data_IF_341423789018
#
_entry.id   IF_341423789018
#
_cell.length_a   1.000
_cell.length_b   1.000
_cell.length_c   1.000
_cell.angle_alpha   90.00
_cell.angle_beta   90.00
_cell.angle_gamma   90.00
#
_symmetry.space_group_name_H-M   'P 1'
#
loop_
_entity.id
_entity.type
_entity.pdbx_description
1 polymer ?
#
# COMPACT_ATOMS: atom_id res chain seq x y z
N UNK A 1 -5.68 -4.47 -10.77
CA UNK A 1 -4.62 -3.99 -11.93
C UNK A 1 -4.04 -2.17 -12.07
N UNK A 2 -3.52 -2.11 -12.34
CA UNK A 2 -3.18 -0.76 -12.11
C UNK A 2 -2.95 0.31 -13.49
N UNK A 3 -3.14 1.28 -13.64
CA UNK A 3 -3.11 2.54 -14.83
C UNK A 3 -1.84 2.40 -15.00
N UNK A 4 -0.56 2.52 -14.29
CA UNK A 4 0.72 2.42 -14.84
C UNK A 4 1.13 0.96 -14.25
N UNK A 5 1.98 0.73 -15.74
CA UNK A 5 2.15 -0.92 -15.56
C UNK A 5 2.70 -1.50 -16.88
N UNK A 6 2.87 -2.83 -16.87
CA UNK A 6 3.28 -3.83 -17.83
C UNK A 6 2.66 -3.53 -19.21
N UNK A 7 1.89 -3.17 -19.55
CA UNK A 7 1.26 -2.82 -20.53
C UNK A 7 2.04 -2.13 -21.70
N UNK A 8 2.20 -1.23 -20.82
CA UNK A 8 3.02 0.04 -20.86
C UNK A 8 4.34 0.05 -21.96
N UNK A 9 5.07 -0.28 -23.21
CA UNK A 9 6.19 -0.15 -23.53
C UNK A 9 6.77 0.81 -22.55
N UNK A 10 6.76 2.03 -22.41
CA UNK A 10 7.90 2.99 -21.58
C UNK A 10 7.84 2.42 -20.05
N UNK A 11 6.63 2.15 -19.20
CA UNK A 11 7.14 1.12 -18.02
C UNK A 11 8.11 0.19 -18.45
N UNK A 12 7.92 -1.11 -18.99
CA UNK A 12 8.65 -1.63 -19.53
C UNK A 12 9.97 -1.04 -19.51
N UNK A 13 10.28 -0.04 -20.64
CA UNK A 13 12.23 -0.09 -20.36
C UNK A 13 12.10 1.04 -19.10
N UNK A 14 11.60 1.46 -18.54
CA UNK A 14 12.08 2.01 -17.21
C UNK A 14 12.52 0.55 -16.16
N UNK A 15 11.75 -0.43 -15.99
CA UNK A 15 11.51 -1.53 -15.29
C UNK A 15 13.14 -2.56 -15.57
N UNK A 16 13.43 -2.21 -17.07
CA UNK A 16 15.00 -2.90 -17.05
C UNK A 16 16.03 -2.30 -16.41
N UNK A 17 15.57 -0.69 -15.99
CA UNK A 17 16.93 0.05 -15.52
C UNK A 17 16.45 -0.07 -14.38
N UNK A 18 15.32 0.29 -13.37
CA UNK A 18 15.34 0.37 -11.92
C UNK A 18 14.20 -0.90 -11.82
N UNK A 19 14.31 -1.41 -10.18
CA UNK A 19 13.78 -2.19 -9.46
C UNK A 19 12.57 -1.73 -9.32
N UNK A 20 11.40 -2.19 -8.73
CA UNK A 20 9.76 -1.61 -8.54
C UNK A 20 9.84 -1.11 -7.11
N UNK A 21 10.69 -1.19 -5.98
CA UNK A 21 10.82 -0.25 -5.09
C UNK A 21 11.70 1.29 -5.32
N UNK A 22 12.92 1.32 -5.89
CA UNK A 22 13.25 2.57 -6.46
C UNK A 22 13.12 3.38 -7.23
N UNK A 23 11.42 2.55 -8.53
CA UNK A 23 10.37 3.41 -8.57
C UNK A 23 9.55 4.10 -7.77
N UNK A 24 9.14 3.03 -7.06
CA UNK A 24 7.99 4.11 -5.85
C UNK A 24 8.64 4.75 -5.16
N UNK A 25 10.05 4.91 -5.13
CA UNK A 25 10.84 5.45 -3.80
C UNK A 25 11.44 6.70 -4.25
N UNK A 26 11.56 6.95 -5.37
CA UNK A 26 12.48 8.08 -6.06
C UNK A 26 10.70 8.95 -6.70
N UNK A 27 11.03 9.93 -6.42
CA UNK A 27 9.91 10.79 -6.57
C UNK A 27 9.95 10.98 -8.29
N UNK A 28 10.64 11.96 -8.71
CA UNK A 28 10.59 11.75 -10.02
C UNK A 28 10.53 10.37 -11.16
N UNK A 29 10.84 9.09 -10.64
CA UNK A 29 10.42 7.98 -11.40
C UNK A 29 9.00 7.94 -11.13
N UNK A 30 8.19 7.29 -10.02
CA UNK A 30 6.99 7.85 -9.22
C UNK A 30 5.87 8.53 -10.33
N UNK A 31 6.48 9.69 -10.47
CA UNK A 31 5.57 10.77 -11.20
C UNK A 31 5.36 10.56 -12.66
N UNK A 32 6.80 9.88 -13.53
CA UNK A 32 7.07 9.85 -15.05
C UNK A 32 6.36 8.83 -14.67
N UNK A 33 6.26 7.86 -14.51
CA UNK A 33 5.19 6.61 -14.02
C UNK A 33 3.27 6.82 -14.02
N UNK A 34 3.43 7.73 -13.16
CA UNK A 34 2.10 7.64 -12.73
C UNK A 34 1.55 8.89 -14.17
N UNK A 35 2.10 9.59 -15.16
CA UNK A 35 1.90 10.60 -16.05
C UNK A 35 2.33 9.43 -17.58
N UNK A 36 2.44 8.18 -17.52
CA UNK A 36 2.49 7.50 -18.73
C UNK A 36 0.98 7.05 -19.21
N UNK A 37 0.06 7.09 -18.56
CA UNK A 37 -1.14 6.29 -18.77
C UNK A 37 -1.83 7.64 -19.46
N UNK A 38 -1.69 9.20 -18.78
CA UNK A 38 -2.50 10.20 -19.39
C UNK A 38 -2.24 10.71 -20.78
N UNK A 39 -0.52 10.13 -20.94
CA UNK A 39 0.36 10.27 -22.14
C UNK A 39 -0.35 9.93 -23.14
N UNK A 40 -0.91 8.44 -23.23
CA UNK A 40 -1.83 7.77 -24.04
C UNK A 40 -2.87 7.94 -24.12
N UNK A 41 -4.02 8.07 -23.49
CA UNK A 41 -5.07 8.14 -22.97
C UNK A 41 -5.60 9.79 -22.81
N UNK A 42 -6.54 9.82 -22.96
CA UNK A 42 -8.09 11.14 -22.16
C UNK A 42 -8.47 10.94 -20.90
N UNK A 43 -7.88 10.42 -20.00
CA UNK A 43 -8.17 10.13 -18.65
C UNK A 43 -8.00 11.12 -17.98
N UNK A 44 -9.32 11.13 -16.90
CA UNK A 44 -9.34 12.98 -16.41
C UNK A 44 -8.22 12.85 -14.59
N UNK A 45 -7.89 11.90 -14.39
CA UNK A 45 -7.23 11.51 -13.45
C UNK A 45 -5.93 10.97 -13.38
N UNK A 46 -4.74 10.95 -13.06
CA UNK A 46 -3.64 10.58 -12.16
C UNK A 46 -3.59 9.47 -11.06
N UNK A 47 -3.50 8.71 -10.77
CA UNK A 47 -3.31 8.05 -9.58
C UNK A 47 -1.72 7.57 -9.33
N UNK A 48 -0.90 7.85 -8.32
CA UNK A 48 0.08 7.81 -7.81
C UNK A 48 0.82 6.62 -7.92
N UNK A 49 2.44 6.50 -8.79
CA UNK A 49 2.40 5.36 -8.49
C UNK A 49 3.21 5.24 -7.42
N UNK A 50 2.91 4.26 -6.49
CA UNK A 50 3.32 3.47 -5.01
C UNK A 50 3.00 1.66 -5.02
N UNK A 51 2.70 1.81 -3.92
CA UNK A 51 2.77 0.57 -3.17
C UNK A 51 1.59 0.57 -2.09
N UNK A 52 1.03 -0.65 -1.62
CA UNK A 52 -0.03 -0.85 -0.43
C UNK A 52 1.27 -1.26 0.37
N UNK A 53 2.05 -2.06 0.29
CA UNK A 53 3.22 -2.70 0.94
C UNK A 53 4.17 -1.68 1.65
N UNK A 54 4.37 -0.04 1.21
CA UNK A 54 4.90 0.77 1.70
C UNK A 54 5.08 1.01 3.38
N UNK A 55 3.31 1.02 3.81
CA UNK A 55 3.22 0.60 5.34
C UNK A 55 4.06 -0.07 6.17
N UNK A 56 3.64 -1.65 5.99
CA UNK A 56 4.70 -2.58 6.23
C UNK A 56 6.08 -2.43 6.43
N UNK A 57 6.21 -1.79 5.08
CA UNK A 57 8.01 -1.43 4.98
C UNK A 57 8.03 -0.47 6.29
N UNK A 58 7.63 1.03 6.02
CA UNK A 58 7.87 1.53 7.46
C UNK A 58 7.73 1.51 8.58
N UNK A 59 6.65 0.47 8.67
CA UNK A 59 6.85 -0.43 10.10
C UNK A 59 7.73 -1.19 10.57
N UNK A 60 8.62 -1.27 9.79
CA UNK A 60 9.81 -2.02 9.65
C UNK A 60 9.69 -3.62 9.24
N UNK A 61 8.75 -3.75 8.51
CA UNK A 61 8.63 -5.59 7.94
C UNK A 61 8.94 -5.10 6.12
N UNK A 62 10.06 -4.86 5.58
CA UNK A 62 10.51 -4.78 4.34
C UNK A 62 9.88 -5.80 4.02
N UNK A 63 9.85 -6.09 1.98
CA UNK A 63 9.31 -6.47 0.93
C UNK A 63 9.99 -6.43 0.04
N UNK A 64 10.19 -7.55 -0.98
CA UNK A 64 10.59 -8.05 -2.30
C UNK A 64 9.70 -8.88 -3.00
N UNK A 65 9.68 -8.58 -4.48
CA UNK A 65 8.70 -9.35 -5.34
C UNK A 65 9.59 -10.51 -5.86
N UNK A 66 8.74 -11.50 -5.67
CA UNK A 66 9.21 -12.35 -6.11
C UNK A 66 9.29 -13.04 -7.23
N UNK A 67 10.54 -13.45 -8.04
CA UNK A 67 10.85 -13.77 -9.39
C UNK A 67 9.42 -14.54 -10.34
N UNK A 68 8.78 -15.27 -9.62
CA UNK A 68 8.04 -16.14 -10.42
C UNK A 68 6.22 -15.35 -10.05
N UNK A 69 6.56 -14.26 -9.47
CA UNK A 69 5.50 -13.70 -9.12
C UNK A 69 4.84 -13.45 -7.41
N UNK A 70 4.05 -12.72 -7.07
CA UNK A 70 3.46 -12.44 -5.71
C UNK A 70 5.07 -11.98 -4.56
N UNK A 71 4.10 -11.42 -3.56
CA UNK A 71 4.74 -10.50 -2.87
C UNK A 71 5.90 -11.45 -1.74
N UNK A 72 6.68 -11.67 -1.29
CA UNK A 72 7.86 -11.39 -0.18
C UNK A 72 7.86 -10.91 1.00
N UNK A 73 7.02 -11.07 2.20
CA UNK A 73 8.00 -10.24 3.84
C UNK A 73 9.19 -10.60 3.91
N UNK A 74 9.75 -10.04 4.70
CA UNK A 74 11.25 -10.76 4.95
C UNK A 74 11.05 -11.42 6.50
N UNK A 75 9.77 -11.40 7.09
CA UNK A 75 9.04 -12.19 7.80
C UNK A 75 7.97 -12.41 8.12
N UNK A 76 7.37 -13.38 8.81
CA UNK A 76 5.84 -13.53 9.08
C UNK A 76 5.49 -12.93 10.88
N UNK A 77 4.51 -12.20 10.63
CA UNK A 77 3.70 -11.74 12.14
C UNK A 77 3.35 -13.65 12.80
N UNK A 78 4.68 -13.94 12.85
CA UNK A 78 4.16 -14.93 13.76
C UNK A 78 3.93 -15.28 15.21
N UNK A 79 4.10 -14.47 15.83
CA UNK A 79 4.08 -14.33 17.12
C UNK A 79 3.65 -12.67 17.95
N UNK A 80 3.17 -12.83 19.25
CA UNK A 80 2.62 -11.60 19.40
C UNK A 80 3.99 -10.78 19.83
N UNK A 81 5.61 -11.28 20.77
CA UNK A 81 6.79 -10.13 20.35
C UNK A 81 6.54 -9.54 18.88
N UNK A 82 6.83 -10.64 17.78
CA UNK A 82 6.47 -9.90 16.09
C UNK A 82 5.61 -8.91 16.04
N UNK A 83 4.59 -8.68 16.58
CA UNK A 83 3.37 -7.85 16.45
C UNK A 83 4.00 -6.24 17.57
N UNK A 84 4.55 -6.67 18.31
CA UNK A 84 5.10 -5.78 19.53
C UNK A 84 5.99 -4.87 18.74
N UNK A 85 7.14 -5.70 18.57
CA UNK A 85 8.25 -5.27 17.37
C UNK A 85 7.74 -4.04 16.49
N UNK A 86 6.66 -4.21 15.62
CA UNK A 86 6.43 -2.98 14.38
C UNK A 86 6.00 -1.48 14.86
N UNK A 87 6.72 -0.80 14.79
CA UNK A 87 6.96 0.69 14.66
C UNK A 87 5.56 1.21 14.18
N UNK A 88 4.84 1.72 14.89
CA UNK A 88 3.72 2.66 14.56
C UNK A 88 4.03 3.86 14.35
N UNK A 89 4.14 4.57 15.51
CA UNK A 89 4.74 5.58 16.02
C UNK A 89 5.76 6.79 15.03
N UNK A 90 5.74 7.31 14.07
CA UNK A 90 6.11 8.16 13.11
C UNK A 90 7.02 7.59 11.92
N UNK A 91 5.89 6.40 12.37
CA UNK A 91 6.37 5.18 10.53
C UNK A 91 6.01 6.48 9.26
N UNK A 92 5.05 6.99 9.08
CA UNK A 92 4.48 7.92 8.08
C UNK A 92 6.04 8.82 7.50
N UNK A 93 6.47 9.04 8.72
CA UNK A 93 7.78 10.01 8.50
C UNK A 93 8.09 9.30 7.15
N UNK A 94 9.23 8.18 7.26
CA UNK A 94 9.78 7.56 6.50
C UNK A 94 9.19 7.39 4.83
N UNK A 95 7.84 7.82 4.66
CA UNK A 95 7.05 7.68 3.25
C UNK A 95 7.27 9.49 2.59
N UNK A 96 7.92 9.82 3.27
CA UNK A 96 8.44 11.25 2.08
C UNK A 96 8.55 11.17 1.16
N UNK A 97 8.97 10.02 0.28
CA UNK A 97 8.83 10.36 -0.73
C UNK A 97 7.40 9.93 -1.50
N UNK A 98 6.54 9.78 -0.92
CA UNK A 98 5.41 9.60 -1.44
C UNK A 98 4.59 10.71 -1.83
N UNK A 99 4.44 11.58 -0.14
CA UNK A 99 4.63 13.12 -0.42
C UNK A 99 5.17 14.14 -1.64
N UNK A 100 6.10 14.11 -1.71
CA UNK A 100 7.42 14.44 -2.52
C UNK A 100 6.89 14.15 -4.19
N UNK A 101 6.54 13.17 -4.53
CA UNK A 101 6.49 12.68 -5.61
C UNK A 101 4.61 13.19 -5.87
N UNK A 102 4.00 13.23 -4.87
CA UNK A 102 2.45 13.79 -4.89
C UNK A 102 2.36 15.06 -5.23
N UNK A 103 3.45 15.76 -4.64
CA UNK A 103 3.34 17.53 -5.06
C UNK A 103 3.60 17.42 -6.33
N UNK A 104 5.23 16.80 -6.77
CA UNK A 104 5.50 16.84 -8.17
C UNK A 104 4.38 16.93 -9.03
N UNK A 105 3.68 15.61 -8.78
CA UNK A 105 2.60 15.75 -10.07
C UNK A 105 1.52 16.29 -9.98
N UNK A 106 1.47 17.29 -8.67
CA UNK A 106 0.24 18.27 -8.77
C UNK A 106 0.93 19.41 -9.62
N UNK A 107 2.19 19.42 -9.16
CA UNK A 107 2.63 20.71 -10.24
C UNK A 107 2.53 20.50 -11.70
N UNK A 108 2.64 19.53 -12.10
CA UNK A 108 2.93 18.72 -13.82
C UNK A 108 1.48 18.72 -13.72
N UNK A 109 0.80 18.38 -13.52
CA UNK A 109 -0.85 18.02 -13.84
C UNK A 109 -1.68 19.65 -13.68
N UNK A 110 -1.40 20.46 -12.62
CA UNK A 110 -1.96 21.51 -11.87
C UNK A 110 -3.35 21.19 -11.93
N UNK A 111 -4.35 22.00 -12.07
CA UNK A 111 -6.24 21.86 -11.42
C UNK A 111 -6.86 21.43 -12.99
N UNK A 112 -5.83 20.57 -13.85
CA UNK A 112 -6.72 20.37 -14.44
C UNK A 112 -7.06 18.80 -15.20
N UNK A 113 -6.41 18.34 -13.76
CA UNK A 113 -6.57 16.57 -13.59
C UNK A 113 -6.78 16.10 -12.24
N UNK A 114 -7.63 15.91 -12.28
CA UNK A 114 -7.68 14.78 -10.75
C UNK A 114 -6.22 13.94 -10.13
N UNK A 115 -5.77 14.14 -9.12
CA UNK A 115 -4.96 13.52 -8.19
C UNK A 115 -5.30 12.30 -7.24
N UNK A 116 -5.59 11.08 -7.26
CA UNK A 116 -5.68 10.06 -6.59
C UNK A 116 -4.47 9.20 -5.79
N UNK A 117 -4.91 9.41 -4.49
CA UNK A 117 -4.01 8.88 -3.47
C UNK A 117 -4.47 7.65 -3.23
N UNK A 118 -3.59 6.77 -2.55
CA UNK A 118 -4.77 5.48 -2.20
C UNK A 118 -3.37 4.59 -0.99
N UNK A 119 -4.50 3.80 -0.82
CA UNK A 119 -3.94 3.04 0.57
C UNK A 119 -4.53 1.70 0.43
N UNK A 120 -3.69 0.54 1.47
CA UNK A 120 -4.64 -0.46 1.70
C UNK A 120 -4.85 -0.50 2.75
N UNK A 121 -6.31 -1.34 2.81
CA UNK A 121 -6.99 -1.27 3.76
C UNK A 121 -6.10 -2.34 4.83
N UNK A 122 -6.67 -1.63 6.42
CA UNK A 122 -5.75 -2.79 7.46
C UNK A 122 -5.95 -4.16 7.44
N UNK A 123 -6.63 -4.58 6.81
CA UNK A 123 -7.09 -5.78 6.61
C UNK A 123 -6.04 -6.55 5.95
N UNK A 124 -6.29 -5.87 4.46
CA UNK A 124 -5.38 -6.56 2.61
C UNK A 124 -4.15 -6.83 3.47
N UNK A 125 -3.76 -5.40 4.67
CA UNK A 125 -2.20 -5.15 5.10
C UNK A 125 -1.90 -6.32 5.95
N UNK A 126 -2.70 -6.73 6.52
CA UNK A 126 -2.73 -7.72 7.98
C UNK A 126 -2.34 -9.37 6.75
N UNK A 127 -3.17 -9.27 6.51
CA UNK A 127 -2.89 -10.49 5.45
C UNK A 127 -1.68 -10.76 5.22
N UNK A 128 -1.07 -10.18 4.30
CA UNK A 128 0.41 -9.67 3.67
C UNK A 128 1.78 -10.11 5.17
N UNK A 129 1.34 -9.45 5.71
CA UNK A 129 2.54 -9.21 7.41
C UNK A 129 2.37 -10.31 7.53
N UNK A 130 1.03 -10.77 8.03
CA UNK A 130 0.77 -12.17 8.90
C UNK A 130 0.96 -13.37 8.13
N UNK A 131 0.80 -13.90 7.20
CA UNK A 131 1.22 -14.76 6.04
C UNK A 131 2.62 -14.69 5.51
N UNK A 132 3.42 -13.52 5.84
CA UNK A 132 4.82 -13.25 4.90
C UNK A 132 4.57 -13.01 3.69
N UNK A 133 3.89 -12.65 3.30
CA UNK A 133 3.64 -12.22 1.61
C UNK A 133 2.01 -12.61 1.40
N UNK A 134 2.47 -12.76 -0.17
CA UNK A 134 1.38 -13.48 -0.68
C UNK A 134 1.42 -15.14 -1.00
N UNK A 135 0.26 -15.76 -0.37
CA UNK A 135 -0.70 -16.85 -0.36
C UNK A 135 -1.76 -17.03 -1.00
N UNK A 136 -2.36 -18.61 -0.95
CA UNK A 136 -4.10 -18.98 -1.22
C UNK A 136 -4.64 -18.47 -0.03
N UNK A 137 -5.64 -17.45 0.60
CA UNK A 137 -6.68 -17.50 1.27
C UNK A 137 -5.54 -16.98 2.73
N UNK A 138 -4.78 -16.81 2.99
CA UNK A 138 -4.26 -16.43 3.92
C UNK A 138 -4.59 -16.81 5.07
N UNK A 139 -4.22 -18.37 5.87
CA UNK A 139 -4.84 -19.04 6.44
C UNK A 139 -3.82 -18.46 7.85
N UNK A 140 -2.74 -18.06 7.79
CA UNK A 140 -2.61 -17.38 9.31
C UNK A 140 -2.82 -16.53 9.83
N UNK A 141 -3.24 -15.33 8.41
CA UNK A 141 -4.37 -14.03 9.10
C UNK A 141 -6.15 -14.15 9.78
N UNK A 142 -6.09 -15.41 8.75
CA UNK A 142 -8.14 -15.74 9.55
C UNK A 142 -7.57 -16.55 10.37
N UNK A 143 -6.32 -17.56 10.94
CA UNK A 143 -6.57 -18.25 11.99
C UNK A 143 -5.98 -17.09 13.58
N UNK A 144 -4.91 -16.41 13.23
CA UNK A 144 -4.90 -14.91 14.01
C UNK A 144 -6.29 -14.45 14.34
N UNK A 145 -6.93 -13.92 13.46
CA UNK A 145 -8.36 -13.26 13.69
C UNK A 145 -9.62 -13.89 14.37
N UNK A 146 -9.52 -15.36 14.18
CA UNK A 146 -10.65 -16.40 14.61
C UNK A 146 -10.21 -16.47 16.05
N UNK A 147 -8.78 -17.16 16.30
CA UNK A 147 -8.45 -18.05 17.50
C UNK A 147 -7.73 -16.40 18.74
N UNK A 148 -7.36 -15.06 18.12
CA UNK A 148 -6.59 -15.05 18.97
C UNK A 148 -6.81 -13.09 18.68
N UNK A 149 -8.45 -12.78 18.86
CA UNK A 149 -9.01 -11.34 18.20
C UNK A 149 -8.08 -10.22 19.23
N UNK A 150 -7.74 -10.53 20.37
CA UNK A 150 -7.26 -9.30 20.93
C UNK A 150 -5.66 -9.53 20.47
N UNK A 151 -5.02 -10.19 19.88
CA UNK A 151 -3.54 -9.93 19.25
C UNK A 151 -4.06 -9.62 17.44
N UNK A 152 -4.93 -9.82 17.32
CA UNK A 152 -5.59 -9.28 16.08
C UNK A 152 -5.95 -8.03 16.15
N UNK A 153 -6.83 -7.22 17.19
CA UNK A 153 -6.95 -5.98 17.08
C UNK A 153 -5.87 -5.01 17.24
N UNK A 154 -4.97 -5.37 18.18
CA UNK A 154 -3.71 -4.76 18.53
C UNK A 154 -2.45 -4.54 17.39
N UNK A 155 -2.44 -5.34 16.14
CA UNK A 155 -2.05 -5.30 14.78
C UNK A 155 -2.93 -4.32 14.00
N UNK A 156 -4.15 -4.30 13.95
CA UNK A 156 -4.98 -3.36 13.36
C UNK A 156 -5.21 -2.29 14.10
N UNK A 157 -4.50 -1.89 15.14
CA UNK A 157 -4.99 -0.72 15.84
C UNK A 157 -3.00 -0.28 15.32
N UNK A 158 -2.16 -1.11 15.51
CA UNK A 158 -0.80 0.08 14.68
C UNK A 158 -1.26 0.28 13.50
N UNK A 159 -1.87 -0.66 12.34
CA UNK A 159 -1.74 -0.66 11.26
C UNK A 159 -2.57 0.81 10.86
N UNK A 160 -3.79 0.81 11.29
CA UNK A 160 -4.57 2.10 11.25
C UNK A 160 -4.16 3.22 11.67
N UNK A 161 -3.38 3.36 13.16
CA UNK A 161 -2.53 4.61 13.32
C UNK A 161 -1.57 5.25 12.07
N UNK A 162 -0.62 4.56 11.67
CA UNK A 162 0.06 4.56 10.64
C UNK A 162 -0.91 4.86 8.76
N UNK A 163 -1.67 4.27 8.48
CA UNK A 163 -2.66 4.72 7.63
C UNK A 163 -3.30 6.22 8.11
N UNK A 164 -3.97 6.46 8.88
CA UNK A 164 -4.48 7.81 9.20
C UNK A 164 -3.27 8.80 9.02
N UNK A 165 -1.83 8.49 9.58
CA UNK A 165 -0.90 9.71 9.34
C UNK A 165 -0.59 9.80 8.15
N UNK A 166 -0.42 8.49 7.29
CA UNK A 166 -0.46 8.79 5.82
C UNK A 166 -0.99 9.22 5.16
N UNK A 167 -2.70 9.11 5.47
CA UNK A 167 -3.86 9.67 4.39
C UNK A 167 -3.51 10.97 4.76
N UNK A 168 -3.43 11.54 5.67
CA UNK A 168 -3.50 12.95 6.21
C UNK A 168 -2.34 13.84 5.33
N UNK A 169 -0.96 12.42 5.20
CA UNK A 169 0.14 13.22 4.85
C UNK A 169 0.00 13.21 3.07
N UNK A 170 -0.64 12.70 2.81
CA UNK A 170 -1.27 12.75 0.87
C UNK A 170 -2.29 13.86 0.61
N UNK A 171 -3.16 13.72 1.58
CA UNK A 171 -4.15 14.99 1.45
C UNK A 171 -3.42 16.12 1.61
N UNK A 172 -2.55 16.22 3.13
CA UNK A 172 -1.45 17.80 2.92
C UNK A 172 -0.92 17.86 1.73
N UNK A 173 -0.61 17.02 0.99
CA UNK A 173 0.40 16.68 -0.52
C UNK A 173 -0.39 17.07 -1.85
N UNK A 174 -1.94 17.35 -1.92
CA UNK A 174 -2.78 17.65 -3.28
C UNK A 174 -3.31 16.37 -3.34
N UNK A 175 -3.77 15.14 -2.88
CA UNK A 175 -4.58 14.55 -3.73
C UNK A 175 -6.05 15.00 -3.83
N UNK A 176 -6.89 14.93 -5.11
CA UNK A 176 -7.92 15.63 -4.74
C UNK A 176 -9.05 13.90 -4.33
N UNK A 177 -8.85 13.08 -4.49
CA UNK A 177 -9.51 11.72 -3.95
C UNK A 177 -8.82 10.81 -3.01
N UNK A 178 -9.14 10.30 -2.25
CA UNK A 178 -8.43 8.98 -2.14
C UNK A 178 -9.02 7.54 -2.18
N UNK A 179 -8.24 6.72 -2.55
CA UNK A 179 -8.61 4.94 -2.91
C UNK A 179 -8.14 4.16 -1.80
N UNK A 180 -8.91 3.25 -0.60
CA UNK A 180 -8.88 1.99 -0.03
C UNK A 180 -9.05 0.77 -0.72
N UNK A 181 -7.82 0.30 -1.06
CA UNK A 181 -8.08 -0.86 -1.91
C UNK A 181 -7.75 -2.32 -0.21
N UNK A 182 -9.54 -2.92 0.08
CA UNK A 182 -9.76 -3.95 0.67
C UNK A 182 -9.71 -5.00 -0.02
N UNK A 183 -8.62 -5.45 -0.70
CA UNK A 183 -8.66 -6.45 -1.94
C UNK A 183 -8.93 -8.16 -1.66
N UNK A 184 -8.69 -7.87 0.00
CA UNK A 184 -9.11 -9.55 0.70
C UNK A 184 -10.19 -9.52 1.77
N UNK A 185 -11.00 -8.65 1.50
CA UNK A 185 -12.30 -8.47 2.03
C UNK A 185 -13.13 -9.53 1.94
N UNK A 186 -13.07 -10.32 0.53
CA UNK A 186 -13.97 -11.44 0.50
C UNK A 186 -13.27 -12.65 1.53
N UNK A 187 -12.37 -12.94 1.99
CA UNK A 187 -12.17 -13.69 2.95
C UNK A 187 -12.82 -13.55 4.17
N UNK A 188 -12.73 -12.36 4.50
CA UNK A 188 -13.94 -12.00 6.00
C UNK A 188 -15.10 -12.98 5.91
N UNK A 189 -15.11 -14.12 6.66
CA UNK A 189 -17.08 -13.94 7.09
C UNK A 189 -17.83 -13.00 7.52
N UNK A 190 -19.30 -13.54 6.93
CA UNK A 190 -19.87 -11.99 6.90
C UNK A 190 -20.28 -11.50 8.22
N UNK A 191 -20.24 -12.48 9.15
CA UNK A 191 -20.33 -12.51 10.41
C UNK A 191 -19.17 -11.67 11.71
N UNK A 192 -18.21 -11.85 10.84
CA UNK A 192 -17.17 -11.09 11.15
C UNK A 192 -16.24 -10.22 10.68
N UNK A 193 -16.82 -9.68 9.14
CA UNK A 193 -16.56 -8.93 8.34
C UNK A 193 -16.22 -7.56 8.94
N UNK A 194 -17.60 -7.16 9.71
CA UNK A 194 -17.30 -5.71 10.84
C UNK A 194 -15.56 -5.64 11.54
N UNK A 195 -15.58 -6.56 12.59
CA UNK A 195 -14.61 -7.02 13.50
C UNK A 195 -13.36 -7.02 12.71
N UNK A 196 -13.31 -8.31 11.60
CA UNK A 196 -11.71 -8.19 10.64
C UNK A 196 -11.24 -6.95 9.92
N UNK A 197 -12.89 -6.43 9.19
CA UNK A 197 -12.16 -5.43 8.10
C UNK A 197 -12.74 -3.96 8.68
N UNK A 198 -14.38 -3.71 8.10
CA UNK A 198 -14.82 -2.75 8.05
C UNK A 198 -14.65 -1.63 9.25
N UNK A 199 -14.17 -1.91 10.36
CA UNK A 199 -14.65 -1.28 11.42
C UNK A 199 -13.09 -0.36 11.76
N UNK A 200 -12.10 -0.85 10.88
CA UNK A 200 -11.29 -0.06 11.15
C UNK A 200 -10.75 0.51 9.86
N UNK A 201 -11.52 0.34 8.54
CA UNK A 201 -11.71 1.71 7.22
C UNK A 201 -12.34 2.78 7.98
#
# INVERSE_FOLDING_TARGET
MRQAGRYLPEYRALKEKYTFLEMVKSPDLAVEVSLQPLKRFELDAAIVFSDILVIPEAMGQPYHFREQGGIQMEFALDSEDRIQKLVSQDASSRLHYVSSALSLLRKELGDSKGILGFCGSPWTLACYMIDGGSTTDFPQARKLATEQPLAFARLMEKITEVLIEYVDMQASSGIDALQIFDSWHNLCPLDRAYDWSLRWI
#
